data_IF_917430997617
#
_entry.id   IF_917430997617
#
_cell.length_a   1.000
_cell.length_b   1.000
_cell.length_c   1.000
_cell.angle_alpha   90.00
_cell.angle_beta   90.00
_cell.angle_gamma   90.00
#
_symmetry.space_group_name_H-M   'P 1'
#
loop_
_entity.id
_entity.type
_entity.pdbx_description
1 polymer ?
#
# COMPACT_ATOMS: atom_id res chain seq x y z
N UNK A 1 13.63 3.06 -5.75
CA UNK A 1 13.13 2.02 -6.34
C UNK A 1 12.72 0.85 -5.36
N UNK A 2 13.67 -0.23 -5.61
CA UNK A 2 13.56 -1.18 -4.12
C UNK A 2 12.70 -0.29 -2.91
N UNK A 3 13.37 0.79 -2.28
CA UNK A 3 13.26 1.34 -1.11
C UNK A 3 12.04 1.64 -1.38
N UNK A 4 11.34 2.78 -2.43
CA UNK A 4 9.70 3.09 -2.67
C UNK A 4 8.54 1.63 -2.67
N UNK A 5 9.54 0.73 -3.44
CA UNK A 5 8.56 -0.63 -3.40
C UNK A 5 8.39 -0.89 -1.48
N UNK A 6 9.26 -0.79 -1.07
CA UNK A 6 9.72 -1.20 0.02
C UNK A 6 8.94 -0.82 1.09
N UNK A 7 8.75 0.77 1.21
CA UNK A 7 8.22 1.53 1.83
C UNK A 7 6.30 1.06 1.71
N UNK A 8 5.79 1.56 0.58
CA UNK A 8 4.67 1.10 0.66
C UNK A 8 3.96 -0.50 1.03
N UNK A 9 4.66 -1.11 0.85
CA UNK A 9 4.68 -2.60 1.57
C UNK A 9 4.27 -2.66 2.69
N UNK A 10 5.61 -1.70 3.17
CA UNK A 10 5.46 -1.63 4.84
C UNK A 10 4.12 -0.56 5.18
N UNK A 11 3.74 0.52 4.73
CA UNK A 11 3.05 1.08 4.78
C UNK A 11 1.46 -0.02 4.80
N UNK A 12 1.34 -0.82 3.51
CA UNK A 12 0.24 -1.42 3.51
C UNK A 12 -0.07 -2.54 4.45
N UNK A 13 0.89 -2.88 5.16
CA UNK A 13 1.42 -4.43 6.06
C UNK A 13 0.51 -3.72 7.62
N UNK A 14 1.03 -2.08 7.94
CA UNK A 14 0.91 -1.94 9.16
C UNK A 14 -0.30 -1.51 9.62
N UNK A 15 -0.77 -2.02 10.78
CA UNK A 15 -2.31 -1.53 11.32
C UNK A 15 -2.62 -0.13 10.30
N UNK A 16 -4.04 -0.13 11.10
CA UNK A 16 -4.80 0.96 10.14
C UNK A 16 -4.36 2.22 11.11
N UNK A 17 -4.36 2.30 11.98
CA UNK A 17 -3.99 3.54 13.47
C UNK A 17 -2.46 3.75 12.85
N UNK A 18 -1.53 2.65 12.60
CA UNK A 18 -0.12 3.38 11.99
C UNK A 18 -0.04 3.90 10.68
N UNK A 19 -1.20 2.82 9.61
CA UNK A 19 -1.44 3.51 8.51
C UNK A 19 -1.51 5.26 8.26
N UNK A 20 -2.49 5.70 9.12
CA UNK A 20 -2.90 6.86 9.60
C UNK A 20 -2.12 8.07 9.64
N UNK A 21 -0.91 7.75 10.46
CA UNK A 21 0.37 8.47 11.11
C UNK A 21 1.19 8.32 10.04
N UNK A 22 1.13 7.78 9.41
CA UNK A 22 2.22 8.12 8.02
C UNK A 22 2.07 9.59 7.17
N UNK A 23 0.96 9.64 7.32
CA UNK A 23 0.59 11.17 6.64
C UNK A 23 -0.21 12.21 7.77
N UNK A 24 -0.48 13.41 6.79
CA UNK A 24 -0.86 14.35 7.36
C UNK A 24 -2.25 14.38 7.43
N UNK A 25 -3.00 15.47 8.65
CA UNK A 25 -4.59 15.09 9.66
C UNK A 25 -5.56 14.66 8.19
N UNK A 26 -5.03 15.53 7.59
CA UNK A 26 -6.27 16.24 6.52
C UNK A 26 -6.07 15.63 5.17
N UNK A 27 -5.59 14.96 4.54
CA UNK A 27 -5.36 13.50 3.87
C UNK A 27 -6.37 12.34 3.59
N UNK A 28 -6.63 12.10 3.08
CA UNK A 28 -7.59 10.74 2.52
C UNK A 28 -6.51 9.43 2.37
N UNK A 29 -5.99 9.00 3.77
CA UNK A 29 -5.16 7.94 3.66
C UNK A 29 -5.07 6.85 2.69
N UNK A 30 -6.29 6.45 2.67
CA UNK A 30 -6.71 5.40 1.80
C UNK A 30 -6.42 5.38 0.32
N UNK A 31 -6.70 6.51 -0.68
CA UNK A 31 -6.36 7.00 -1.36
C UNK A 31 -5.14 7.80 -1.51
N UNK A 32 -4.29 8.07 -0.61
CA UNK A 32 -2.66 8.44 -0.80
C UNK A 32 -2.03 6.76 -0.97
N UNK A 33 -2.56 5.98 -0.36
CA UNK A 33 -1.96 4.96 0.05
C UNK A 33 -1.74 4.05 -1.75
N UNK A 34 -3.05 4.42 -2.48
CA UNK A 34 -3.51 4.00 -3.49
C UNK A 34 -2.40 4.60 -4.94
N UNK A 35 -2.25 5.79 -4.45
CA UNK A 35 -2.04 6.53 -5.80
C UNK A 35 -0.08 6.27 -5.62
N UNK A 36 0.55 5.87 -4.07
CA UNK A 36 1.50 5.72 -4.32
C UNK A 36 1.95 4.22 -4.33
N UNK A 37 1.09 3.64 -4.46
CA UNK A 37 1.23 1.97 -4.93
C UNK A 37 0.83 2.50 -6.15
N UNK A 38 0.04 2.90 -7.23
CA UNK A 38 0.32 3.42 -8.86
C UNK A 38 1.72 3.60 -9.36
N UNK A 39 2.16 4.41 -8.45
CA UNK A 39 3.52 5.18 -8.85
C UNK A 39 4.80 3.57 -8.95
N UNK A 40 4.18 3.26 -7.84
CA UNK A 40 5.29 1.81 -7.99
C UNK A 40 5.18 0.97 -9.00
N UNK A 41 4.07 0.70 -9.20
CA UNK A 41 3.87 0.08 -10.52
C UNK A 41 3.84 0.64 -11.85
N UNK A 42 4.29 1.68 -11.95
CA UNK A 42 4.33 2.93 -13.42
C UNK A 42 5.51 2.47 -13.32
N UNK A 43 6.77 2.29 -12.29
CA UNK A 43 8.28 2.08 -12.21
C UNK A 43 8.31 0.44 -11.89
N UNK A 44 7.35 -0.60 -12.56
CA UNK A 44 7.62 -1.94 -12.47
C UNK A 44 8.68 -2.31 -12.74
N UNK A 45 8.84 -2.35 -13.96
CA UNK A 45 10.04 -2.68 -14.98
C UNK A 45 11.63 -2.55 -14.48
N UNK A 46 11.81 -1.36 -13.48
CA UNK A 46 13.34 -1.00 -12.84
C UNK A 46 13.05 -2.06 -12.06
N UNK A 47 11.97 -2.70 -10.61
CA UNK A 47 12.25 -3.67 -9.96
C UNK A 47 11.72 -5.21 -10.03
N UNK A 48 11.27 -5.12 -11.30
CA UNK A 48 10.28 -7.10 -11.51
C UNK A 48 11.70 -7.52 -11.91
N UNK A 49 12.89 -7.08 -12.38
CA UNK A 49 13.78 -7.55 -12.85
C UNK A 49 15.23 -8.06 -11.98
N UNK A 50 14.82 -6.98 -10.55
CA UNK A 50 15.71 -7.94 -9.54
C UNK A 50 15.21 -8.48 -8.44
N UNK A 51 13.88 -8.93 -8.80
CA UNK A 51 13.08 -10.20 -7.65
C UNK A 51 12.90 -11.06 -8.33
N UNK A 52 12.40 -12.51 -7.52
CA UNK A 52 12.23 -13.62 -8.33
C UNK A 52 11.10 -13.78 -9.03
N UNK A 53 10.13 -14.12 -9.74
CA UNK A 53 8.97 -14.74 -10.17
C UNK A 53 7.81 -14.64 -8.58
N UNK A 54 7.86 -15.58 -8.12
CA UNK A 54 7.24 -15.41 -6.58
C UNK A 54 6.99 -14.50 -5.58
N UNK A 55 8.06 -13.78 -6.29
CA UNK A 55 7.62 -12.13 -5.91
C UNK A 55 6.38 -11.27 -6.32
N UNK A 56 6.88 -11.32 -7.57
CA UNK A 56 6.08 -10.65 -9.13
C UNK A 56 5.28 -11.06 -8.93
N UNK A 57 4.65 -12.71 -8.46
CA UNK A 57 3.06 -13.40 -8.41
C UNK A 57 2.90 -12.74 -7.16
N UNK A 58 3.48 -12.29 -5.81
CA UNK A 58 2.49 -12.23 -4.87
C UNK A 58 2.20 -10.47 -4.61
N UNK A 59 3.20 -9.54 -5.26
CA UNK A 59 3.04 -8.16 -5.70
C UNK A 59 1.55 -7.87 -6.50
N UNK A 60 1.61 -8.59 -8.16
CA UNK A 60 0.36 -9.01 -8.63
C UNK A 60 -1.16 -9.32 -7.65
N UNK A 61 -0.88 -10.54 -6.90
CA UNK A 61 -2.22 -11.27 -6.23
C UNK A 61 -2.43 -9.59 -4.96
N UNK A 62 -1.26 -9.30 -4.65
CA UNK A 62 -2.12 -7.55 -4.07
C UNK A 62 -2.61 -6.45 -4.92
N UNK A 63 -1.98 -6.68 -6.37
CA UNK A 63 -2.63 -5.56 -7.24
C UNK A 63 -3.73 -5.54 -7.63
N UNK A 64 -3.98 -7.18 -7.74
CA UNK A 64 -5.46 -7.63 -8.29
C UNK A 64 -6.43 -7.43 -7.54
N UNK A 65 -5.81 -7.43 -5.78
CA UNK A 65 -6.84 -7.26 -5.02
C UNK A 65 -7.63 -5.92 -4.44
N UNK A 66 -6.23 -4.83 -4.81
CA UNK A 66 -6.47 -3.43 -4.94
C UNK A 66 -7.70 -2.83 -6.27
N UNK A 67 -7.07 -3.54 -7.06
CA UNK A 67 -7.73 -3.49 -8.38
C UNK A 67 -9.33 -3.88 -8.44
N UNK A 68 -9.78 -4.78 -7.37
CA UNK A 68 -10.88 -5.53 -7.13
C UNK A 68 -11.88 -4.97 -6.72
N UNK A 69 -11.41 -3.59 -5.73
CA UNK A 69 -11.88 -3.01 -4.96
C UNK A 69 -12.45 -1.01 -5.19
N UNK A 70 -11.68 -1.12 -6.14
CA UNK A 70 -11.72 0.14 -7.51
C UNK A 70 -12.95 0.57 -8.16
N UNK A 71 -13.24 1.95 -8.27
CA UNK A 71 -14.31 2.00 -9.12
C UNK A 71 -15.61 2.81 -7.86
N UNK A 72 -16.66 3.81 -8.50
CA UNK A 72 -17.57 4.40 -7.78
C UNK A 72 -18.41 3.75 -6.95
N UNK A 73 -18.46 2.50 -6.60
CA UNK A 73 -19.41 1.87 -6.85
C UNK A 73 -18.89 1.14 -5.04
N UNK A 74 -17.44 1.44 -5.03
CA UNK A 74 -16.66 0.78 -4.09
C UNK A 74 -15.78 2.29 -3.12
N UNK A 75 -16.40 3.54 -3.14
CA UNK A 75 -15.73 4.65 -2.79
C UNK A 75 -16.01 4.49 -1.57
N UNK A 76 -16.84 4.10 -0.78
CA UNK A 76 -16.84 3.93 0.86
C UNK A 76 -15.54 3.33 0.95
N UNK A 77 -14.82 2.05 0.09
CA UNK A 77 -13.94 1.67 0.84
C UNK A 77 -12.32 2.32 0.91
N UNK A 78 -12.58 3.43 0.10
CA UNK A 78 -11.43 4.35 0.21
C UNK A 78 -11.27 5.27 1.08
N UNK A 79 -12.93 5.40 2.01
CA UNK A 79 -12.29 6.46 3.02
C UNK A 79 -11.71 6.18 4.04
N UNK A 80 -11.65 6.88 4.96
CA UNK A 80 -10.05 6.47 5.90
C UNK A 80 -10.82 6.02 7.24
N UNK A 81 -12.49 5.75 7.67
CA UNK A 81 -13.00 4.50 8.11
C UNK A 81 -12.39 3.27 8.13
N UNK A 82 -12.17 2.99 6.85
CA UNK A 82 -11.94 1.58 5.64
C UNK A 82 -11.05 0.73 6.00
N UNK A 83 -10.22 1.88 6.72
CA UNK A 83 -8.95 1.39 6.90
C UNK A 83 -8.71 0.71 8.28
N UNK A 84 -9.25 0.99 8.82
CA UNK A 84 -10.31 0.47 10.51
C UNK A 84 -10.63 -0.75 10.39
N UNK A 85 -12.36 -0.49 9.53
CA UNK A 85 -13.13 -1.62 9.74
C UNK A 85 -13.51 -2.65 8.37
N UNK A 86 -12.95 -2.37 7.03
CA UNK A 86 -13.06 -3.03 6.19
C UNK A 86 -12.37 -4.06 6.14
N UNK A 87 -13.12 -5.63 5.75
CA UNK A 87 -11.95 -6.75 5.35
C UNK A 87 -11.25 -6.49 4.22
N UNK A 88 -11.87 -5.59 3.60
CA UNK A 88 -11.12 -5.38 2.09
C UNK A 88 -9.14 -4.90 2.38
N UNK A 89 -9.31 -4.26 3.22
CA UNK A 89 -8.35 -3.44 3.96
C UNK A 89 -7.69 -4.56 5.16
N UNK A 90 -8.05 -5.33 5.26
CA UNK A 90 -7.71 -6.77 6.49
C UNK A 90 -7.05 -7.23 5.04
N UNK A 91 -7.69 -7.81 4.13
CA UNK A 91 -6.72 -8.28 3.28
C UNK A 91 -5.59 -8.32 2.44
N UNK A 92 -5.52 -6.47 2.23
CA UNK A 92 -4.90 -6.14 1.31
C UNK A 92 -3.38 -5.83 2.71
N UNK A 93 -3.33 -5.65 3.80
CA UNK A 93 -2.74 -5.93 5.07
C UNK A 93 -2.07 -7.36 4.82
N UNK A 94 -2.93 -8.58 4.88
CA UNK A 94 -2.66 -9.77 4.56
C UNK A 94 -1.75 -10.44 3.63
N UNK A 95 -2.55 -9.56 1.91
CA UNK A 95 -1.08 -9.54 1.01
C UNK A 95 0.45 -9.09 0.97
N UNK A 96 0.09 -7.83 2.07
CA UNK A 96 1.55 -7.25 2.10
C UNK A 96 2.19 -7.83 2.67
N UNK A 97 1.95 -8.00 3.98
CA UNK A 97 2.62 -8.99 4.88
C UNK A 97 3.21 -10.01 3.93
N UNK A 98 2.91 -10.64 3.10
CA UNK A 98 3.10 -12.10 2.23
C UNK A 98 4.41 -11.74 1.41
N UNK A 99 4.39 -10.09 0.91
CA UNK A 99 5.16 -9.80 0.20
C UNK A 99 6.12 -9.60 0.73
N UNK A 100 5.98 -8.53 2.07
CA UNK A 100 7.09 -8.46 2.73
C UNK A 100 8.14 -9.56 3.44
N UNK A 101 7.36 -10.75 3.39
CA UNK A 101 7.93 -11.98 3.91
C UNK A 101 8.58 -12.65 2.78
N UNK A 102 8.27 -12.46 1.64
CA UNK A 102 9.16 -13.04 0.50
C UNK A 102 10.19 -12.60 0.31
N UNK A 103 10.26 -11.00 0.72
CA UNK A 103 11.15 -10.34 0.22
C UNK A 103 12.49 -9.92 1.56
N UNK A 104 12.29 -10.55 2.42
CA UNK A 104 12.89 -10.77 4.13
C UNK A 104 13.04 -9.30 4.97
N UNK A 105 12.06 -8.61 4.36
CA UNK A 105 11.87 -7.26 5.30
C UNK A 105 10.89 -7.27 6.38
N UNK A 106 11.45 -6.49 7.09
CA UNK A 106 10.27 -6.23 8.52
C UNK A 106 9.15 -5.83 8.46
N UNK A 107 8.02 -6.22 8.92
CA UNK A 107 7.01 -5.31 9.55
C UNK A 107 7.03 -4.59 10.41
N UNK A 108 7.31 -3.04 10.15
CA UNK A 108 7.72 -2.11 11.06
C UNK A 108 7.33 -0.78 10.34
N UNK A 109 6.54 -0.10 10.93
CA UNK A 109 5.56 1.23 10.83
C UNK A 109 6.98 2.13 9.54
N UNK A 110 7.10 2.19 8.67
CA UNK A 110 8.00 3.30 7.65
C UNK A 110 8.13 4.41 8.23
N UNK A 111 8.78 5.61 7.74
CA UNK A 111 9.15 6.92 8.34
C UNK A 111 7.75 7.84 7.62
N UNK A 112 7.73 8.38 8.15
CA UNK A 112 6.47 9.62 7.31
C UNK A 112 6.59 9.48 5.47
N UNK A 113 5.52 9.77 5.18
CA UNK A 113 5.01 9.52 3.69
C UNK A 113 6.05 10.87 3.14
N UNK A 114 6.72 10.84 1.97
CA UNK A 114 7.63 12.05 1.43
C UNK A 114 6.70 12.26 0.39
N UNK A 115 6.57 13.81 0.72
CA UNK A 115 5.79 14.65 -0.61
C UNK A 115 5.52 16.31 0.30
N UNK A 116 4.67 16.73 -0.83
CA UNK A 116 4.45 18.08 -0.40
C UNK A 116 3.07 18.15 -0.03
N UNK A 117 2.00 18.09 1.00
CA UNK A 117 0.98 17.79 1.42
C UNK A 117 0.47 19.57 1.44
N UNK A 118 -0.47 20.38 0.49
CA UNK A 118 -1.05 21.55 0.56
C UNK A 118 -1.90 21.05 1.52
N UNK A 119 -2.69 21.71 2.76
CA UNK A 119 -3.56 21.95 3.36
C UNK A 119 -4.20 22.79 2.84
N UNK A 120 -6.01 23.13 3.47
CA UNK A 120 -6.80 24.24 3.89
C UNK A 120 -6.37 25.26 4.64
#
# INVERSE_FOLDING_TARGET
>A
MLSKLKWIIQALAVPAAEQVRLFPDFVNVADELALIWEEVLDGRELWESMVSADIVLAVRKLDDKILSISGESNSQVWAEKALYESNHWEEIRGLAVVVAEKMNWPINSPGAAEGIYIGP
#
